data_IF_052904634995
#
_entry.id   IF_052904634995
#
_cell.length_a   1.000
_cell.length_b   1.000
_cell.length_c   1.000
_cell.angle_alpha   90.00
_cell.angle_beta   90.00
_cell.angle_gamma   90.00
#
_symmetry.space_group_name_H-M   'P 1'
#
loop_
_entity.id
_entity.type
_entity.pdbx_description
1 polymer ?
#
# COMPACT_ATOMS: atom_id res chain seq x y z
N UNK A 1 -13.85 18.36 -6.21
CA UNK A 1 -14.37 18.07 -7.86
C UNK A 1 -13.58 19.48 -9.07
N UNK A 2 -13.60 18.97 -10.05
CA UNK A 2 -12.37 20.69 -10.50
C UNK A 2 -11.05 20.20 -10.56
N UNK A 3 -10.63 19.01 -10.34
CA UNK A 3 -8.77 19.16 -10.10
C UNK A 3 -8.28 19.58 -9.33
N UNK A 4 -9.01 20.07 -8.70
CA UNK A 4 -7.87 20.76 -7.29
C UNK A 4 -7.27 20.43 -6.58
N UNK A 5 -7.19 18.85 -6.58
CA UNK A 5 -6.53 18.18 -5.50
C UNK A 5 -6.46 16.77 -5.76
N UNK A 6 -5.64 15.88 -6.17
CA UNK A 6 -5.83 14.40 -6.17
C UNK A 6 -5.64 13.89 -4.73
N UNK A 7 -5.83 12.59 -4.43
CA UNK A 7 -6.27 11.44 -3.62
C UNK A 7 -5.45 10.09 -3.75
N UNK A 8 -4.71 9.87 -2.69
CA UNK A 8 -4.19 7.95 -2.77
C UNK A 8 -4.69 7.44 -1.40
N UNK A 9 -5.77 6.70 -1.65
CA UNK A 9 -6.42 5.63 -0.88
C UNK A 9 -5.71 4.60 -0.33
N UNK A 10 -4.52 4.68 0.69
CA UNK A 10 -3.78 3.68 1.08
C UNK A 10 -4.93 2.62 1.92
N UNK A 11 -5.64 2.36 1.96
CA UNK A 11 -6.62 1.59 2.94
C UNK A 11 -7.99 1.59 2.57
N UNK A 12 -8.60 0.75 2.45
CA UNK A 12 -10.07 0.61 2.25
C UNK A 12 -10.80 -0.52 2.60
N UNK A 13 -12.01 -0.54 2.96
CA UNK A 13 -12.57 -1.81 3.72
C UNK A 13 -12.48 -3.02 2.79
N UNK A 14 -12.42 -2.98 1.33
CA UNK A 14 -12.38 -3.98 0.63
C UNK A 14 -10.92 -4.49 0.32
N UNK A 15 -10.02 -3.75 0.73
CA UNK A 15 -8.99 -4.34 0.70
C UNK A 15 -8.52 -5.23 1.06
N UNK A 16 -7.36 -6.52 1.06
CA UNK A 16 -6.82 -7.73 1.62
C UNK A 16 -5.38 -7.10 2.05
N UNK A 17 -4.69 -6.34 2.03
CA UNK A 17 -3.49 -5.65 2.47
C UNK A 17 -3.55 -3.70 2.33
N UNK A 18 -3.25 -2.98 3.01
CA UNK A 18 -2.71 -1.93 3.32
C UNK A 18 -1.89 -1.36 2.36
N UNK A 19 -1.51 -0.19 1.24
CA UNK A 19 -0.58 0.15 1.08
C UNK A 19 0.81 1.35 1.81
N UNK A 20 1.79 0.75 2.42
CA UNK A 20 2.08 1.50 3.19
C UNK A 20 3.49 1.97 2.51
N UNK A 21 3.56 3.53 2.37
CA UNK A 21 4.84 4.40 1.99
C UNK A 21 5.94 4.26 2.86
N UNK A 22 7.20 3.69 1.74
CA UNK A 22 8.37 3.63 2.61
C UNK A 22 9.06 5.25 2.71
N UNK A 23 8.86 6.01 1.04
CA UNK A 23 9.72 6.93 0.37
C UNK A 23 8.33 7.89 0.00
N UNK A 24 8.30 9.04 -0.16
CA UNK A 24 7.42 9.93 -0.54
C UNK A 24 8.24 11.22 -0.50
N UNK A 25 8.39 12.65 -1.73
CA UNK A 25 8.73 13.87 -1.77
C UNK A 25 7.81 14.72 -2.70
N UNK A 26 7.90 15.84 -1.71
CA UNK A 26 6.90 17.03 -2.38
C UNK A 26 7.66 17.10 -3.30
N UNK A 27 6.69 17.67 -4.44
CA UNK A 27 7.46 18.25 -5.87
C UNK A 27 6.24 19.71 -6.22
N UNK A 28 7.05 20.75 -6.21
CA UNK A 28 6.20 22.20 -6.12
C UNK A 28 6.45 22.77 -7.60
N UNK A 29 5.46 23.20 -8.17
CA UNK A 29 5.44 23.69 -9.85
C UNK A 29 4.99 24.52 -9.76
N UNK A 30 5.54 26.20 -9.39
CA UNK A 30 4.42 27.77 -9.57
C UNK A 30 3.15 27.45 -8.13
N UNK A 31 1.86 27.40 -8.61
CA UNK A 31 0.89 27.28 -7.90
C UNK A 31 0.40 26.04 -7.75
N UNK A 32 0.86 24.53 -8.19
CA UNK A 32 0.31 23.66 -8.02
C UNK A 32 1.47 22.48 -7.65
N UNK A 33 1.05 21.53 -6.66
CA UNK A 33 1.87 20.83 -5.86
C UNK A 33 1.80 19.04 -6.33
N UNK A 34 2.55 18.05 -6.55
CA UNK A 34 2.61 16.41 -6.33
C UNK A 34 3.00 16.04 -4.98
N UNK A 35 2.60 15.20 -4.39
CA UNK A 35 2.87 14.20 -3.71
C UNK A 35 3.54 13.23 -4.11
N UNK A 36 5.11 12.75 -4.09
CA UNK A 36 4.83 11.55 -5.68
C UNK A 36 5.72 10.47 -4.37
N UNK A 37 4.81 9.53 -4.25
CA UNK A 37 5.56 8.46 -3.76
C UNK A 37 6.47 7.64 -4.88
N UNK A 38 7.58 7.26 -4.17
CA UNK A 38 8.75 7.02 -4.62
C UNK A 38 8.61 5.04 -4.70
N UNK A 39 8.63 5.30 -2.97
CA UNK A 39 8.69 3.54 -2.62
C UNK A 39 7.28 3.45 -1.79
N UNK A 40 6.73 2.50 -1.77
CA UNK A 40 5.73 1.73 -1.27
C UNK A 40 5.66 -0.14 -1.38
N UNK A 41 5.30 -0.48 -0.37
CA UNK A 41 4.81 -1.81 -0.32
C UNK A 41 3.32 -2.44 0.34
N UNK A 42 3.25 -3.58 -0.05
CA UNK A 42 1.86 -4.13 0.80
C UNK A 42 2.03 -4.54 1.79
N UNK A 43 1.15 -4.42 3.06
CA UNK A 43 1.26 -5.19 4.34
C UNK A 43 0.21 -5.64 4.47
N UNK A 44 -0.29 -6.33 5.27
CA UNK A 44 -1.92 -7.13 5.79
C UNK A 44 -2.29 -6.22 6.75
N UNK A 45 -3.64 -6.57 6.84
CA UNK A 45 -4.46 -5.45 7.31
C UNK A 45 -4.40 -6.29 8.94
N UNK A 46 -4.02 -5.34 9.72
CA UNK A 46 -4.11 -5.28 11.38
C UNK A 46 -6.06 -6.10 11.41
N UNK A 47 -5.92 -6.97 11.70
CA UNK A 47 -7.30 -8.21 11.40
C UNK A 47 -7.02 -9.64 10.47
N UNK A 48 -6.46 -9.03 9.46
CA UNK A 48 -6.44 -10.37 8.67
C UNK A 48 -5.23 -11.41 8.98
N UNK A 49 -5.49 -12.51 9.72
CA UNK A 49 -5.14 -13.49 9.91
C UNK A 49 -4.96 -14.54 8.86
N UNK A 50 -4.19 -14.03 7.65
CA UNK A 50 -4.05 -15.29 6.63
C UNK A 50 -2.98 -16.36 7.84
N UNK A 51 -3.70 -17.52 7.75
CA UNK A 51 -2.79 -18.46 8.33
C UNK A 51 -3.02 -18.90 7.46
N UNK A 52 -1.22 -18.92 6.94
CA UNK A 52 0.19 -19.46 5.92
C UNK A 52 0.20 -20.70 6.85
N UNK A 53 -1.00 -21.88 7.29
CA UNK A 53 -0.24 -22.72 8.01
C UNK A 53 0.94 -23.55 7.79
N UNK A 54 1.66 -23.88 8.11
CA UNK A 54 3.45 -24.46 7.75
C UNK A 54 3.20 -25.25 6.91
N UNK A 55 3.63 -25.27 5.52
CA UNK A 55 4.32 -26.12 4.75
C UNK A 55 4.28 -27.56 5.21
N UNK A 56 3.63 -28.64 5.35
CA UNK A 56 4.56 -30.08 5.95
C UNK A 56 5.44 -30.57 5.29
N UNK A 57 6.18 -31.41 5.82
CA UNK A 57 7.46 -31.64 4.85
C UNK A 57 6.75 -32.76 3.57
N UNK A 58 6.85 -32.32 2.18
CA UNK A 58 6.53 -33.11 1.46
C UNK A 58 7.82 -34.59 1.43
N UNK A 59 7.47 -35.69 2.47
CA UNK A 59 8.27 -36.81 2.30
C UNK A 59 7.75 -37.68 1.17
N UNK A 60 9.55 -38.17 0.35
CA UNK A 60 8.92 -39.22 -0.33
C UNK A 60 9.43 -39.14 -1.27
N UNK A 61 9.87 -40.62 -2.65
CA UNK A 61 10.66 -41.75 -2.05
C UNK A 61 12.09 -41.52 -1.68
#
# INVERSE_FOLDING_TARGET
>A
EGGEFETLVLDGPLFHQRVEILRAEPEWSGTAGVWRVLDAHLVPKSGSTTAAGPAGPSGGP
#
